data_IF_349065325737
#
_entry.id   IF_349065325737
#
_cell.length_a   1.000
_cell.length_b   1.000
_cell.length_c   1.000
_cell.angle_alpha   90.00
_cell.angle_beta   90.00
_cell.angle_gamma   90.00
#
_symmetry.space_group_name_H-M   'P 1'
#
loop_
_entity.id
_entity.type
_entity.pdbx_description
1 polymer ?
#
# COMPACT_ATOMS: atom_id res chain seq x y z
N UNK A 1 12.48 12.62 -27.24
CA UNK A 1 12.31 12.54 -26.03
C UNK A 1 11.29 12.67 -25.45
N UNK A 2 10.12 13.14 -25.65
CA UNK A 2 8.69 13.29 -24.97
C UNK A 2 7.93 12.08 -25.39
N UNK A 3 7.90 11.21 -26.15
CA UNK A 3 7.52 9.87 -26.53
C UNK A 3 7.43 9.05 -25.33
N UNK A 4 9.27 8.97 -25.40
CA UNK A 4 9.78 7.44 -24.48
C UNK A 4 9.23 8.13 -22.65
N UNK A 5 9.18 9.46 -22.67
CA UNK A 5 8.31 9.79 -21.23
C UNK A 5 7.07 9.53 -20.99
N UNK A 6 6.37 9.57 -21.99
CA UNK A 6 4.72 9.05 -21.69
C UNK A 6 4.63 7.13 -22.11
N UNK A 7 5.47 7.18 -22.81
CA UNK A 7 5.51 5.72 -22.70
C UNK A 7 5.57 5.05 -21.23
N UNK A 8 7.03 5.45 -20.67
CA UNK A 8 7.54 5.61 -19.26
C UNK A 8 6.39 5.29 -18.19
N UNK A 9 5.99 6.54 -18.43
CA UNK A 9 4.62 7.32 -17.52
C UNK A 9 3.62 5.91 -17.65
N UNK A 10 2.78 5.69 -18.87
CA UNK A 10 2.45 4.79 -19.06
C UNK A 10 2.60 3.37 -18.38
N UNK A 11 3.78 2.58 -18.50
CA UNK A 11 4.20 1.78 -17.94
C UNK A 11 4.40 1.43 -16.28
N UNK A 12 4.55 2.99 -15.77
CA UNK A 12 4.44 2.97 -14.27
C UNK A 12 3.14 2.86 -14.33
N UNK A 13 1.73 3.57 -14.40
CA UNK A 13 0.89 3.84 -13.82
C UNK A 13 0.01 2.28 -13.76
N UNK A 14 0.49 1.76 -15.34
CA UNK A 14 0.20 0.32 -15.60
C UNK A 14 0.64 -0.77 -14.75
N UNK A 15 1.64 -0.47 -13.92
CA UNK A 15 2.72 -1.50 -12.96
C UNK A 15 1.86 -1.00 -11.57
N UNK A 16 1.68 0.03 -11.43
CA UNK A 16 0.89 0.66 -10.32
C UNK A 16 -0.79 -0.19 -10.46
N UNK A 17 -1.08 0.13 -11.29
CA UNK A 17 -2.81 -0.19 -10.96
C UNK A 17 -2.46 -2.20 -11.20
N UNK A 18 -1.65 -2.81 -11.77
CA UNK A 18 -1.56 -4.28 -11.81
C UNK A 18 -1.29 -5.15 -10.26
N UNK A 19 -0.23 -4.37 -9.77
CA UNK A 19 0.13 -4.43 -8.34
C UNK A 19 -0.93 -4.04 -7.59
N UNK A 20 -1.85 -2.81 -7.53
CA UNK A 20 -3.24 -2.67 -6.79
C UNK A 20 -4.64 -2.95 -6.82
N UNK A 21 -4.69 -3.41 -8.11
CA UNK A 21 -6.06 -4.34 -8.57
C UNK A 21 -6.01 -5.63 -8.52
N UNK A 22 -5.09 -6.36 -8.40
CA UNK A 22 -5.37 -7.76 -7.78
C UNK A 22 -5.67 -7.67 -5.78
N UNK A 23 -4.82 -6.71 -5.73
CA UNK A 23 -5.42 -6.64 -3.84
C UNK A 23 -6.54 -5.89 -3.39
N UNK A 24 -6.87 -5.10 -4.49
CA UNK A 24 -8.75 -4.53 -4.51
C UNK A 24 -9.61 -5.79 -4.96
N UNK A 25 -9.53 -6.73 -5.65
CA UNK A 25 -10.20 -7.64 -6.28
C UNK A 25 -10.56 -8.57 -4.93
N UNK A 26 -8.99 -9.16 -4.64
CA UNK A 26 -9.24 -10.16 -2.93
C UNK A 26 -10.14 -9.85 -1.94
N UNK A 27 -10.03 -8.24 -1.73
CA UNK A 27 -10.51 -7.09 0.01
C UNK A 27 -11.56 -6.90 -0.82
N UNK A 28 -12.44 -6.83 -1.90
CA UNK A 28 -13.36 -6.16 -2.37
C UNK A 28 -14.35 -7.24 -2.20
N UNK A 29 -14.68 -7.55 -0.88
CA UNK A 29 -16.10 -8.27 -0.51
C UNK A 29 -17.44 -7.36 -0.36
N UNK A 30 -18.32 -7.99 -0.99
CA UNK A 30 -19.61 -7.04 -0.73
C UNK A 30 -19.87 -7.29 0.63
N UNK A 31 -19.02 -7.09 1.58
CA UNK A 31 -19.38 -7.28 2.96
C UNK A 31 -19.38 -5.44 3.55
N UNK A 32 -20.26 -5.19 4.14
CA UNK A 32 -20.37 -4.06 5.11
C UNK A 32 -20.28 -3.96 6.56
N UNK A 33 -19.68 -3.21 7.03
CA UNK A 33 -19.61 -3.20 8.35
C UNK A 33 -19.59 -1.87 9.26
N UNK A 34 -20.62 -1.89 9.88
CA UNK A 34 -21.30 -0.23 10.31
C UNK A 34 -22.00 0.51 9.18
N UNK A 35 -22.28 -0.28 7.99
CA UNK A 35 -22.80 0.54 6.86
C UNK A 35 -21.32 0.98 5.71
N UNK A 36 -20.10 0.71 6.16
CA UNK A 36 -19.15 1.13 5.74
C UNK A 36 -18.72 -0.11 4.78
N UNK A 37 -17.93 0.03 3.35
CA UNK A 37 -17.62 -1.20 2.95
C UNK A 37 -16.04 -1.53 3.52
N UNK A 38 -16.25 -3.21 3.61
CA UNK A 38 -15.00 -4.22 4.11
C UNK A 38 -13.27 -3.49 4.09
N UNK A 39 -13.31 -2.96 2.52
CA UNK A 39 -12.53 -2.75 2.07
C UNK A 39 -11.27 -1.33 2.53
N UNK A 40 -12.34 -0.32 3.02
CA UNK A 40 -11.55 0.88 3.75
C UNK A 40 -11.33 0.52 5.51
N UNK A 41 -11.91 -0.67 6.13
CA UNK A 41 -11.45 -0.98 7.19
C UNK A 41 -9.87 -1.86 6.67
N UNK A 42 -9.74 -2.61 5.59
CA UNK A 42 -8.58 -3.10 5.65
C UNK A 42 -7.36 -2.38 5.31
N UNK A 43 -7.82 -1.00 4.27
CA UNK A 43 -7.07 0.12 3.99
C UNK A 43 -6.01 0.73 5.26
N UNK A 44 -7.14 1.10 6.04
CA UNK A 44 -6.77 1.78 7.71
C UNK A 44 -5.68 0.92 8.14
N UNK A 45 -6.88 -0.56 8.33
CA UNK A 45 -5.23 -0.93 9.23
C UNK A 45 -4.22 -1.83 8.72
N UNK A 46 -3.99 -1.94 7.49
CA UNK A 46 -2.87 -2.09 6.59
C UNK A 46 -1.81 -0.74 6.63
N UNK A 47 -2.64 0.26 6.79
CA UNK A 47 -1.89 1.56 6.63
C UNK A 47 -1.07 1.89 7.90
N UNK A 48 -2.07 1.68 9.32
CA UNK A 48 -1.46 1.45 10.56
C UNK A 48 -0.05 0.38 10.97
N UNK A 49 -0.91 -0.74 10.51
CA UNK A 49 0.21 -2.03 10.58
C UNK A 49 1.95 -1.09 9.81
N UNK A 50 1.40 -0.64 8.48
CA UNK A 50 2.80 -0.62 7.70
C UNK A 50 3.25 0.78 8.60
N UNK A 51 2.82 1.63 9.05
CA UNK A 51 3.41 2.25 10.27
C UNK A 51 4.37 1.88 11.63
N UNK A 52 3.18 0.96 12.12
CA UNK A 52 4.13 0.43 13.11
C UNK A 52 5.09 -0.85 12.79
N UNK A 53 5.23 -1.50 11.87
CA UNK A 53 6.56 -2.28 11.34
C UNK A 53 7.88 -0.75 11.05
N UNK A 54 7.68 -0.04 10.27
CA UNK A 54 8.71 1.31 10.37
C UNK A 54 9.19 1.46 11.19
N UNK A 55 8.04 1.95 12.48
CA UNK A 55 8.43 2.15 13.81
C UNK A 55 9.58 1.24 14.46
N UNK A 56 8.63 0.05 14.46
CA UNK A 56 9.86 -1.08 15.01
C UNK A 56 11.19 -1.43 14.79
N UNK A 57 11.35 -1.23 13.45
CA UNK A 57 12.49 -1.15 12.39
C UNK A 57 13.53 -0.04 12.87
N UNK A 58 13.12 1.31 12.38
CA UNK A 58 13.91 2.21 12.72
C UNK A 58 13.98 2.27 13.97
N UNK A 59 13.30 2.16 15.14
CA UNK A 59 13.92 1.81 16.77
C UNK A 59 14.90 1.12 17.07
N UNK A 60 14.64 -0.05 16.19
CA UNK A 60 16.11 -1.37 16.25
C UNK A 60 17.31 -0.76 15.35
N UNK A 61 17.18 -0.75 14.54
CA UNK A 61 18.05 0.36 13.74
C UNK A 61 19.02 0.85 14.74
N UNK A 62 18.31 2.63 15.49
CA UNK A 62 18.78 3.13 16.25
C UNK A 62 19.33 2.96 17.83
N UNK A 63 18.81 1.37 18.60
CA UNK A 63 19.29 0.84 19.39
C UNK A 63 20.54 0.28 18.83
N UNK A 64 20.69 -0.66 17.72
CA UNK A 64 21.66 -1.31 17.10
C UNK A 64 22.87 -0.37 16.80
N UNK A 65 22.72 0.98 16.66
CA UNK A 65 23.90 1.90 15.91
C UNK A 65 24.63 2.64 17.43
N UNK A 66 23.41 2.82 18.83
CA UNK A 66 24.24 3.27 20.33
C UNK A 66 24.19 2.07 21.22
N UNK A 67 24.36 0.89 20.78
CA UNK A 67 25.12 0.07 21.89
C UNK A 67 26.58 -0.08 21.25
#
# INVERSE_FOLDING_TARGET
MKKVLYLWLLFFFMGFVMINFPFLLIFDKFQLIFNIPLIYYYLIIGWLFSIMVVYVFVKKIDRDEND
#
